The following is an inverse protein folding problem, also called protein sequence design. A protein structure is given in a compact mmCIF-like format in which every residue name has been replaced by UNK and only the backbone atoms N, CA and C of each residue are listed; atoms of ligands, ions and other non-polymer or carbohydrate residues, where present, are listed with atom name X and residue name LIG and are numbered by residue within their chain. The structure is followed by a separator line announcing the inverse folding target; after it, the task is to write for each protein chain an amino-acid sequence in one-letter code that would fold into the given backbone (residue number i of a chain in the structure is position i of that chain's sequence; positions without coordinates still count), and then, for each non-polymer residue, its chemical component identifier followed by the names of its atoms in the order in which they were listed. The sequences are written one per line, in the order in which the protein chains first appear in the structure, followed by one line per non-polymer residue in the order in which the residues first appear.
data_IF_555119978880
#
_entry.id   IF_555119978880
#
_cell.length_a   1.000
_cell.length_b   1.000
_cell.length_c   1.000
_cell.angle_alpha   90.00
_cell.angle_beta   90.00
_cell.angle_gamma   90.00
#
_symmetry.space_group_name_H-M   'P 1'
#
loop_
_entity.id
_entity.type
_entity.pdbx_description
1 polymer ?
#
# COMPACT_ATOMS: atom_id res chain seq x y z
N UNK A 1 -3.62 -11.13 10.57
CA UNK A 1 -3.50 -10.62 9.92
C UNK A 1 -2.21 -9.53 9.68
N UNK A 2 -1.41 -9.03 8.84
CA UNK A 2 -0.48 -7.50 8.37
C UNK A 2 -1.42 -6.66 7.66
N UNK A 3 -1.26 -5.44 7.78
CA UNK A 3 -1.69 -4.70 7.34
C UNK A 3 -0.93 -3.38 7.46
N UNK A 4 -0.27 -2.90 6.39
CA UNK A 4 0.40 -1.41 6.21
C UNK A 4 -0.99 -0.12 6.71
N UNK A 5 -0.12 0.42 7.17
CA UNK A 5 -0.89 1.96 7.40
C UNK A 5 0.24 3.07 7.24
N UNK A 6 -0.11 4.57 6.69
CA UNK A 6 0.28 5.28 7.29
C UNK A 6 0.21 6.13 8.78
N UNK A 7 1.48 6.83 8.80
CA UNK A 7 1.65 7.52 10.20
C UNK A 7 1.80 8.25 10.29
N UNK A 8 2.04 9.29 9.06
CA UNK A 8 2.62 10.70 9.34
C UNK A 8 1.18 11.52 8.17
N UNK A 9 1.48 13.02 8.29
CA UNK A 9 0.36 13.94 7.61
C UNK A 9 0.25 13.56 5.86
N UNK A 10 1.25 12.96 5.33
CA UNK A 10 1.05 13.43 3.62
C UNK A 10 0.24 12.44 3.11
N UNK A 11 -0.42 11.56 3.97
CA UNK A 11 -1.10 10.43 3.19
C UNK A 11 0.10 9.45 3.16
N UNK A 12 -0.81 8.26 2.76
CA UNK A 12 0.14 7.12 2.00
C UNK A 12 0.96 7.14 0.78
N UNK A 13 1.89 6.88 0.58
CA UNK A 13 3.33 7.18 -0.37
C UNK A 13 3.77 6.02 -0.74
N UNK A 14 4.57 5.55 -1.47
CA UNK A 14 5.56 4.64 -1.47
C UNK A 14 6.88 5.54 -2.27
N UNK A 15 7.97 5.29 -1.82
CA UNK A 15 9.51 5.88 -2.84
C UNK A 15 9.23 4.92 -3.66
N UNK A 16 10.33 5.30 -4.62
CA UNK A 16 10.65 4.96 -5.56
C UNK A 16 11.26 3.59 -5.72
N UNK A 17 11.80 3.03 -4.44
CA UNK A 17 12.62 2.20 -4.37
C UNK A 17 11.32 0.80 -4.00
N UNK A 18 10.47 1.40 -3.17
CA UNK A 18 9.59 0.57 -3.13
C UNK A 18 8.87 0.04 -3.64
N UNK A 19 8.64 1.15 -4.70
CA UNK A 19 8.09 0.84 -6.28
C UNK A 19 8.62 -0.41 -7.39
N UNK A 20 10.05 0.01 -7.02
CA UNK A 20 11.11 -0.77 -8.33
C UNK A 20 10.76 -2.20 -7.34
N UNK A 21 11.04 -2.32 -6.06
CA UNK A 21 11.14 -3.34 -5.68
C UNK A 21 9.91 -4.75 -5.65
N UNK A 22 8.85 -4.13 -5.35
CA UNK A 22 7.18 -4.30 -5.70
C UNK A 22 7.33 -4.98 -6.86
N UNK A 23 7.44 -4.14 -8.12
CA UNK A 23 7.94 -4.27 -9.45
C UNK A 23 8.20 -5.47 -9.59
N UNK A 24 9.78 -5.89 -9.06
CA UNK A 24 10.65 -6.86 -9.44
C UNK A 24 9.84 -8.26 -9.06
N UNK A 25 9.16 -8.27 -7.77
CA UNK A 25 8.93 -9.35 -7.22
C UNK A 25 7.20 -9.90 -8.11
N UNK A 26 6.47 -8.73 -8.55
CA UNK A 26 5.41 -9.56 -9.21
C UNK A 26 4.97 -9.27 -10.84
N UNK A 27 6.38 -9.01 -11.49
CA UNK A 27 6.78 -8.73 -12.98
C UNK A 27 6.01 -8.02 -13.24
N UNK A 28 6.17 -6.59 -12.55
CA UNK A 28 5.33 -5.71 -13.57
C UNK A 28 6.41 -4.95 -13.97
N UNK A 29 5.50 -4.10 -14.72
CA UNK A 29 6.95 -2.46 -15.40
C UNK A 29 6.80 -1.19 -14.27
N UNK A 30 7.96 -0.94 -13.87
CA UNK A 30 7.51 0.08 -13.13
C UNK A 30 7.89 1.49 -14.07
N UNK A 31 6.75 2.65 -14.17
CA UNK A 31 6.87 3.66 -14.77
C UNK A 31 6.91 5.31 -13.91
N UNK A 32 7.30 5.96 -14.61
CA UNK A 32 7.71 7.40 -13.65
C UNK A 32 7.37 8.29 -14.91
N UNK A 33 6.98 9.19 -14.89
CA UNK A 33 6.45 10.51 -15.69
C UNK A 33 7.24 11.97 -15.38
N UNK A 34 7.80 12.92 -15.90
CA UNK A 34 8.34 14.04 -15.99
C UNK A 34 7.71 14.59 -14.58
N UNK A 35 6.14 14.57 -14.20
CA UNK A 35 5.95 15.20 -12.80
C UNK A 35 5.70 14.36 -11.95
N UNK A 36 7.19 13.42 -11.46
CA UNK A 36 7.28 12.23 -10.29
C UNK A 36 5.88 11.64 -10.07
N UNK A 37 4.86 11.26 -11.17
CA UNK A 37 3.74 10.62 -11.14
C UNK A 37 4.38 9.00 -11.41
N UNK A 38 3.88 7.85 -10.91
CA UNK A 38 4.48 6.78 -10.80
C UNK A 38 3.26 5.72 -10.42
N UNK A 39 3.36 4.51 -11.15
CA UNK A 39 2.53 3.72 -11.66
C UNK A 39 3.29 2.39 -11.77
N UNK A 40 2.60 0.90 -11.73
CA UNK A 40 2.60 -0.31 -12.15
C UNK A 40 2.37 -0.53 -13.34
N UNK A 41 2.67 -0.86 -14.32
CA UNK A 41 1.94 -1.80 -15.62
C UNK A 41 1.95 -3.27 -15.54
N UNK A 42 0.98 -3.81 -15.36
CA UNK A 42 0.56 -5.68 -14.74
C UNK A 42 0.23 -5.87 -16.09
N UNK A 43 1.17 -7.43 -16.33
CA UNK A 43 0.70 -7.75 -17.53
C UNK A 43 -0.62 -7.67 -18.18
N UNK A 44 -0.39 -7.42 -19.77
CA UNK A 44 -1.75 -7.30 -20.20
C UNK A 44 -2.84 -8.51 -20.03
N UNK A 45 -2.33 -9.95 -19.95
CA UNK A 45 -2.90 -11.08 -19.62
C UNK A 45 -3.21 -11.43 -18.40
N UNK A 46 -3.02 -10.61 -17.14
CA UNK A 46 -3.28 -10.87 -15.87
C UNK A 46 -4.83 -10.83 -15.38
N UNK A 47 -4.13 -11.27 -14.22
CA UNK A 47 -5.53 -10.82 -13.21
C UNK A 47 -5.67 -9.21 -12.93
N UNK A 48 -4.56 -9.25 -12.48
CA UNK A 48 -4.54 -7.52 -12.00
C UNK A 48 -4.64 -6.66 -12.90
N UNK A 49 -4.99 -7.07 -14.39
CA UNK A 49 -4.78 -6.01 -15.44
C UNK A 49 -6.16 -6.00 -15.62
N UNK A 50 -6.79 -7.30 -15.63
CA UNK A 50 -8.46 -7.44 -15.45
C UNK A 50 -9.05 -6.88 -13.97
N UNK A 51 -8.31 -6.76 -13.19
CA UNK A 51 -9.10 -6.25 -11.61
C UNK A 51 -8.76 -4.13 -11.94
N UNK A 52 -7.57 -3.97 -12.00
CA UNK A 52 -7.32 -2.40 -12.32
C UNK A 52 -6.83 -1.70 -13.55
N UNK A 53 -6.98 -2.55 -14.51
CA UNK A 53 -6.69 -2.01 -15.60
C UNK A 53 -4.88 -2.02 -15.51
N UNK A 54 -4.53 -1.18 -16.66
CA UNK A 54 -3.33 -0.80 -16.67
C UNK A 54 -2.38 -0.16 -16.29
N UNK A 55 -2.83 0.49 -15.64
CA UNK A 55 -2.03 1.75 -14.61
C UNK A 55 -2.48 0.83 -13.26
N UNK A 56 -1.67 0.68 -12.16
CA UNK A 56 -1.93 0.28 -10.68
C UNK A 56 -0.93 1.35 -9.63
N UNK A 57 -1.76 2.41 -9.07
CA UNK A 57 -0.85 3.13 -8.25
C UNK A 57 -0.68 2.62 -7.20
N UNK A 58 0.21 3.00 -6.09
CA UNK A 58 0.64 2.38 -4.75
C UNK A 58 -0.89 2.59 -3.70
N UNK A 59 -1.57 3.15 -3.67
CA UNK A 59 -3.03 3.21 -3.43
C UNK A 59 -4.13 2.15 -3.87
N UNK A 60 -4.14 1.47 -4.72
CA UNK A 60 -4.67 0.66 -5.29
C UNK A 60 -4.15 -0.46 -4.80
N UNK A 61 -2.94 -0.92 -4.25
CA UNK A 61 -2.68 -2.01 -4.13
C UNK A 61 -3.69 -2.73 -2.60
N UNK A 62 -3.63 -3.59 -2.38
CA UNK A 62 -4.26 -4.22 -1.48
C UNK A 62 -3.23 -3.51 0.05
N UNK A 63 -3.80 -3.53 1.53
CA UNK A 63 -3.03 -3.21 2.44
C UNK A 63 -2.12 -4.20 3.31
N UNK A 64 -3.08 -5.27 2.90
CA UNK A 64 -2.82 -6.46 3.22
C UNK A 64 -1.76 -7.34 2.23
N UNK A 65 -1.23 -6.73 1.20
CA UNK A 65 -0.57 -7.34 -0.14
C UNK A 65 0.98 -7.99 0.47
N UNK A 66 1.14 -9.25 0.47
CA UNK A 66 2.31 -9.99 0.78
C UNK A 66 3.52 -9.28 0.74
N UNK A 67 3.98 -8.58 -0.86
CA UNK A 67 4.90 -7.84 -1.38
C UNK A 67 4.90 -6.68 -1.10
N UNK A 68 3.80 -5.68 -0.49
CA UNK A 68 4.13 -4.68 -0.07
C UNK A 68 4.29 -4.43 1.31
N UNK A 69 4.03 -5.88 2.41
CA UNK A 69 4.40 -5.84 3.60
C UNK A 69 5.60 -6.60 3.69
N UNK A 70 6.28 -7.53 3.24
CA UNK A 70 7.72 -7.69 2.81
C UNK A 70 8.44 -6.46 2.46
N UNK A 71 8.10 -5.44 1.41
CA UNK A 71 8.59 -3.80 1.27
C UNK A 71 9.18 -3.34 2.57
N UNK A 72 7.72 -2.61 3.05
CA UNK A 72 7.95 -2.14 4.24
C UNK A 72 8.74 -2.81 5.33
N UNK A 73 8.99 -3.47 5.75
CA UNK A 73 9.43 -4.67 6.85
C UNK A 73 11.13 -4.74 6.23
N UNK A 74 11.61 -5.17 5.18
CA UNK A 74 13.05 -4.84 4.53
C UNK A 74 13.26 -3.61 4.58
N UNK A 75 12.69 -2.36 3.55
CA UNK A 75 13.67 -1.55 3.36
C UNK A 75 13.17 -0.51 4.29
N UNK A 76 11.89 -0.27 5.60
CA UNK A 76 12.20 0.51 6.49
C UNK A 76 11.69 1.91 6.01
N UNK A 77 12.29 2.38 6.29
CA UNK A 77 12.61 4.04 6.27
C UNK A 77 12.48 4.73 4.46
N UNK A 78 13.33 3.68 4.28
CA UNK A 78 13.62 3.80 2.58
C UNK A 78 12.23 3.65 1.46
N UNK A 79 10.89 2.96 2.26
CA UNK A 79 9.79 2.35 1.70
C UNK A 79 9.16 3.82 1.23
N UNK A 80 8.71 4.54 1.67
CA UNK A 80 8.00 5.80 1.88
C UNK A 80 8.32 6.70 1.03
N UNK A 81 7.25 7.75 0.42
CA UNK A 81 7.69 9.17 -0.26
C UNK A 81 8.10 10.45 0.64
N UNK A 82 7.57 11.38 0.34
CA UNK A 82 8.02 12.73 1.12
C UNK A 82 6.99 12.96 2.03
N UNK A 83 6.91 12.73 3.21
CA UNK A 83 5.14 13.16 4.41
C UNK A 83 4.73 12.00 4.27
N UNK A 84 5.06 10.99 4.22
CA UNK A 84 4.96 9.33 4.54
C UNK A 84 5.67 9.10 5.39
N UNK A 85 4.95 7.78 6.46
CA UNK A 85 6.08 6.98 7.36
C UNK A 85 4.75 5.84 7.64
N UNK A 86 5.06 4.64 6.47
CA UNK A 86 4.69 3.54 6.84
C UNK A 86 5.09 2.59 7.72
N UNK A 87 4.10 2.12 7.97
CA UNK A 87 4.20 0.33 9.62
C UNK A 87 3.64 -0.37 9.00
N UNK A 88 3.84 -1.72 9.22
CA UNK A 88 2.84 -2.68 9.43
C UNK A 88 2.64 -3.05 11.02
N UNK A 89 0.82 -3.28 11.01
CA UNK A 89 0.09 -3.78 12.22
C UNK A 89 -0.27 -4.65 12.26
N UNK A 90 -0.34 -5.83 13.24
CA UNK A 90 -1.15 -7.28 13.11
C UNK A 90 -2.32 -6.59 13.98
N UNK A 91 -3.26 -7.38 13.33
CA UNK A 91 -4.56 -7.53 13.25
C UNK A 91 -5.27 -9.01 13.17
N UNK A 92 -5.71 -9.25 14.55
CA UNK A 92 -6.17 -10.53 14.88
C UNK A 92 -7.15 -11.11 13.58
N UNK A 93 -6.89 -12.63 13.34
CA UNK A 93 -7.79 -12.92 12.09
C UNK A 93 -9.13 -12.49 12.47
N UNK A 94 -9.59 -13.04 13.87
CA UNK A 94 -11.49 -13.06 13.95
C UNK A 94 -11.82 -11.46 14.18
N UNK A 95 -11.13 -10.87 14.00
CA UNK A 95 -11.45 -9.57 14.20
C UNK A 95 -11.83 -8.41 12.24
N UNK A 96 -12.83 -8.56 12.37
CA UNK A 96 -13.12 -7.23 11.32
C UNK A 96 -12.42 -5.99 11.64
N UNK A 97 -12.51 -5.37 10.51
CA UNK A 97 -11.75 -4.07 11.27
C UNK A 97 -11.62 -3.06 9.62
N UNK A 98 -11.85 -1.78 9.69
CA UNK A 98 -11.40 -0.81 8.66
C UNK A 98 -10.07 0.33 9.03
N UNK A 99 -9.68 0.83 8.20
CA UNK A 99 -8.85 1.82 8.27
C UNK A 99 -9.59 3.25 8.24
N UNK A 100 -9.18 3.89 9.24
CA UNK A 100 -9.56 4.89 9.75
C UNK A 100 -8.35 5.80 9.28
N UNK A 101 -8.80 7.24 9.18
CA UNK A 101 -7.73 8.19 8.42
C UNK A 101 -8.22 9.96 8.77
N UNK A 102 -7.08 10.27 9.87
CA UNK A 102 -7.07 12.36 9.67
C UNK A 102 -6.15 12.63 9.82
N UNK A 103 -5.99 13.75 9.06
CA UNK A 103 -4.66 14.20 8.61
C UNK A 103 -3.69 13.36 7.48
N UNK A 104 -3.84 12.32 6.94
CA UNK A 104 -3.07 11.67 6.62
C UNK A 104 -2.45 10.54 7.74
N UNK A 105 -2.69 10.74 8.85
CA UNK A 105 -2.70 9.32 9.81
C UNK A 105 -3.96 8.63 9.86
N UNK A 106 -3.45 7.35 9.35
CA UNK A 106 -4.08 5.70 9.49
C UNK A 106 -3.95 5.14 10.90
N UNK A 107 -4.89 4.80 11.27
CA UNK A 107 -4.93 3.39 12.14
C UNK A 107 -5.79 2.77 11.70
N UNK A 108 -5.61 1.13 12.35
CA UNK A 108 -6.81 0.08 12.12
C UNK A 108 -8.10 0.17 13.26
N UNK A 109 -9.40 0.24 12.71
CA UNK A 109 -10.51 0.92 13.86
C UNK A 109 -10.48 -0.92 13.56
N UNK A 110 -11.64 -1.71 14.82
CA UNK A 110 -12.36 -2.99 14.94
C UNK A 110 -13.48 -2.82 14.47
N UNK A 111 -14.45 -3.19 13.69
CA UNK A 111 -15.73 -2.99 13.84
C UNK A 111 -16.63 -3.78 14.54
N UNK A 112 -17.59 -3.15 15.45
CA UNK A 112 -17.84 -3.42 16.65
C UNK A 112 -19.43 -3.08 16.68
N UNK A 113 -19.89 -4.16 17.35
CA UNK A 113 -21.63 -4.01 17.46
C UNK A 113 -22.09 -2.04 17.86
N UNK A 114 -22.90 -1.76 17.54
CA UNK A 114 -23.48 -0.51 17.83
C UNK A 114 -24.89 -1.21 18.70
N UNK A 115 -24.97 -0.44 19.49
CA UNK A 115 -26.77 -0.81 20.31
C UNK A 115 -27.21 0.84 20.59
N UNK A 116 -28.80 0.71 20.51
CA UNK A 116 -29.50 1.75 20.95
C UNK A 116 -30.45 1.70 21.67
#
# INVERSE_FOLDING_TARGET
MKVVINSDYGGFGLSSEAMEFIANRKGWNYQISDYYERWWEPPLNSLEYNVFGGQIWDLDLPRTDRDLVECIELLGDKSWGRNAALKVVIVPDEVEWHIQEQDGREWIAEDHRTWM
#
